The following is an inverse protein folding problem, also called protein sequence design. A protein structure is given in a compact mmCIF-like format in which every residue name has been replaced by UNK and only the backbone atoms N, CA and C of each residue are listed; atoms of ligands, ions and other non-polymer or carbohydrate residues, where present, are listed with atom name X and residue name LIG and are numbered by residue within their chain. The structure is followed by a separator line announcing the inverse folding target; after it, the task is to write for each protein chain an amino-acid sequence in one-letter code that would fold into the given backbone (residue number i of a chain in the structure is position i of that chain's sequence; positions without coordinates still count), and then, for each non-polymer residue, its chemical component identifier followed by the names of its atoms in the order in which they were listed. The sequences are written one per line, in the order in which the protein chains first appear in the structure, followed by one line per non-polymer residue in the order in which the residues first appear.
data_IF_491160107451
#
_entry.id   IF_491160107451
#
_cell.length_a   1.000
_cell.length_b   1.000
_cell.length_c   1.000
_cell.angle_alpha   90.00
_cell.angle_beta   90.00
_cell.angle_gamma   90.00
#
_symmetry.space_group_name_H-M   'P 1'
#
loop_
_entity.id
_entity.type
_entity.pdbx_description
1 polymer ?
#
# COMPACT_ATOMS: atom_id res chain seq x y z
N UNK A 1 0.07 -15.04 -10.80
CA UNK A 1 0.45 -13.81 -11.08
C UNK A 1 1.73 -13.83 -11.87
N UNK A 2 2.32 -13.37 -12.65
CA UNK A 2 3.63 -13.54 -13.33
C UNK A 2 4.67 -13.68 -11.76
N UNK A 3 5.44 -14.41 -11.95
CA UNK A 3 6.42 -14.43 -10.84
C UNK A 3 7.61 -12.93 -11.75
N UNK A 4 7.55 -13.00 -12.05
CA UNK A 4 8.44 -11.65 -12.80
C UNK A 4 7.28 -10.43 -12.57
N UNK A 5 6.10 -9.85 -12.46
CA UNK A 5 5.85 -9.10 -11.84
C UNK A 5 5.59 -8.82 -9.88
N UNK A 6 5.69 -10.02 -9.58
CA UNK A 6 5.60 -10.07 -8.09
C UNK A 6 6.80 -9.98 -7.62
N UNK A 7 8.15 -10.05 -8.22
CA UNK A 7 9.77 -9.70 -7.94
C UNK A 7 10.07 -7.96 -8.18
N UNK A 8 8.94 -7.97 -9.34
CA UNK A 8 9.24 -6.42 -9.52
C UNK A 8 8.69 -5.78 -9.00
N UNK A 9 7.45 -5.90 -7.96
CA UNK A 9 6.83 -5.40 -7.33
C UNK A 9 7.51 -4.99 -5.88
N UNK A 10 7.94 -6.17 -5.38
CA UNK A 10 9.14 -6.41 -3.95
C UNK A 10 10.06 -5.41 -4.58
N UNK A 11 10.73 -5.31 -5.18
CA UNK A 11 11.80 -4.66 -5.63
C UNK A 11 11.40 -3.18 -5.46
N UNK A 12 10.69 -2.56 -6.37
CA UNK A 12 9.94 -1.26 -5.98
C UNK A 12 9.79 -0.75 -4.71
N UNK A 13 8.87 -1.91 -3.72
CA UNK A 13 8.64 -1.52 -2.53
C UNK A 13 9.71 -1.48 -1.97
N UNK A 14 10.94 -2.32 -2.28
CA UNK A 14 11.77 -2.14 -1.25
C UNK A 14 12.96 -1.06 -1.29
N UNK A 15 13.22 -0.88 -2.76
CA UNK A 15 14.15 0.75 -3.07
C UNK A 15 13.46 1.46 -2.54
N UNK A 16 11.92 2.15 -2.87
CA UNK A 16 11.52 3.13 -2.09
C UNK A 16 11.16 3.12 -0.87
N UNK A 17 11.42 2.20 0.14
CA UNK A 17 11.80 2.15 1.36
C UNK A 17 12.53 2.76 1.68
N UNK A 18 14.14 2.41 0.81
CA UNK A 18 15.15 2.36 0.87
C UNK A 18 15.40 4.28 1.08
N UNK A 19 14.96 4.83 0.29
CA UNK A 19 15.51 5.99 -0.44
C UNK A 19 14.44 6.69 0.85
N UNK A 20 13.66 6.69 1.65
CA UNK A 20 13.10 7.01 2.36
C UNK A 20 14.10 7.66 3.96
N UNK A 21 14.07 8.69 4.59
CA UNK A 21 14.89 9.24 5.43
C UNK A 21 14.93 8.45 6.81
N UNK A 22 16.01 8.17 7.78
CA UNK A 22 16.41 7.54 8.46
C UNK A 22 15.01 7.37 9.62
N UNK A 23 14.24 8.48 9.72
CA UNK A 23 13.22 8.84 10.66
C UNK A 23 12.01 7.70 10.69
N UNK A 24 12.25 7.03 11.81
CA UNK A 24 11.15 5.53 11.22
C UNK A 24 11.31 4.30 10.62
N UNK A 25 12.32 4.36 10.79
CA UNK A 25 13.24 3.09 10.05
C UNK A 25 14.23 2.46 11.13
N UNK A 26 13.70 1.30 11.37
CA UNK A 26 14.54 0.51 12.38
C UNK A 26 16.09 0.70 12.00
N UNK A 27 16.79 0.54 13.47
CA UNK A 27 18.33 0.45 13.56
C UNK A 27 18.83 -1.26 12.72
N UNK A 28 19.11 -1.29 11.86
CA UNK A 28 19.58 -2.50 11.09
C UNK A 28 20.61 -3.58 11.97
N UNK A 29 21.03 -3.12 12.86
CA UNK A 29 21.57 -3.88 13.72
C UNK A 29 20.76 -4.72 15.04
N UNK A 30 19.72 -4.35 15.62
CA UNK A 30 19.18 -4.79 16.51
C UNK A 30 17.50 -4.16 16.16
N UNK A 31 16.29 -3.60 15.81
CA UNK A 31 15.83 -3.53 15.50
C UNK A 31 15.04 -4.11 14.30
N UNK A 32 13.65 -4.56 13.82
CA UNK A 32 13.09 -4.74 12.69
C UNK A 32 11.76 -4.55 12.71
N UNK A 33 11.25 -4.39 11.88
CA UNK A 33 9.33 -4.51 11.42
C UNK A 33 9.10 -4.98 10.19
N UNK A 34 7.69 -4.76 9.79
CA UNK A 34 7.14 -5.51 8.73
C UNK A 34 7.19 -4.41 7.68
N UNK A 35 7.27 -3.57 6.78
CA UNK A 35 6.94 -3.41 5.62
C UNK A 35 6.27 -3.87 4.70
N UNK A 36 4.72 -2.89 4.40
CA UNK A 36 3.44 -3.33 3.75
C UNK A 36 3.37 -2.06 2.43
N UNK A 37 3.04 -2.54 1.57
CA UNK A 37 2.99 -1.65 0.56
C UNK A 37 1.81 -1.92 -0.75
N UNK A 38 1.22 -0.60 -0.81
CA UNK A 38 0.45 -1.09 -2.07
C UNK A 38 1.05 -0.17 -3.56
N UNK A 39 0.79 -0.92 -4.41
CA UNK A 39 1.60 -0.70 -5.43
C UNK A 39 0.45 -0.19 -6.76
N UNK A 40 0.01 0.80 -7.47
CA UNK A 40 -0.01 1.17 -8.51
C UNK A 40 0.70 0.38 -9.68
N UNK A 41 0.01 -0.72 -10.67
CA UNK A 41 -0.02 -0.65 -11.73
C UNK A 41 -0.29 -0.13 -13.11
N UNK A 42 0.10 0.29 -13.80
CA UNK A 42 -0.30 0.82 -14.98
C UNK A 42 -0.35 0.28 -16.23
N UNK A 43 -0.67 0.36 -17.61
CA UNK A 43 -0.13 0.07 -19.04
C UNK A 43 1.29 1.01 -19.35
N UNK A 44 1.86 0.68 -19.94
CA UNK A 44 3.29 0.64 -20.71
C UNK A 44 3.10 1.96 -21.48
N UNK A 45 3.18 3.11 -21.68
CA UNK A 45 3.16 3.90 -22.55
C UNK A 45 4.06 3.50 -23.89
N UNK A 46 5.43 3.23 -22.92
CA UNK A 46 6.54 2.93 -24.45
C UNK A 46 7.39 1.82 -24.11
N UNK A 47 6.91 0.66 -23.30
CA UNK A 47 7.54 -0.38 -22.98
C UNK A 47 7.14 -1.82 -22.73
N UNK A 48 7.79 -2.90 -23.15
CA UNK A 48 7.38 -4.15 -23.06
C UNK A 48 6.56 -4.95 -22.03
N UNK A 49 6.73 -3.79 -20.98
CA UNK A 49 6.40 -4.20 -19.74
C UNK A 49 5.57 -3.15 -18.20
N UNK A 50 4.67 -3.36 -18.05
CA UNK A 50 3.70 -2.72 -17.22
C UNK A 50 4.57 -1.52 -16.39
N UNK A 51 4.32 0.14 -16.14
CA UNK A 51 4.78 0.64 -15.08
C UNK A 51 4.37 0.48 -13.98
N UNK A 52 4.86 0.68 -12.94
CA UNK A 52 5.28 0.30 -11.42
C UNK A 52 5.76 1.40 -10.62
N UNK A 53 4.13 1.90 -9.69
CA UNK A 53 4.60 3.00 -8.50
C UNK A 53 3.92 2.37 -7.32
N UNK A 54 4.94 2.96 -6.14
CA UNK A 54 4.55 2.94 -5.11
C UNK A 54 3.97 3.55 -4.59
N UNK A 55 2.32 3.52 -4.06
CA UNK A 55 1.27 4.67 -4.08
C UNK A 55 1.37 5.22 -2.61
N UNK A 56 1.67 4.02 -1.38
CA UNK A 56 1.29 4.09 -0.29
C UNK A 56 2.62 2.89 0.28
N UNK A 57 3.33 3.08 1.50
CA UNK A 57 3.80 2.64 2.41
C UNK A 57 3.75 2.40 3.84
N UNK A 58 3.76 1.31 4.55
CA UNK A 58 3.43 1.36 5.99
C UNK A 58 4.26 0.71 6.80
N UNK A 59 4.97 0.83 7.89
CA UNK A 59 5.86 0.00 8.70
C UNK A 59 5.12 0.01 10.17
N UNK A 60 5.27 -1.41 10.49
CA UNK A 60 5.11 -1.65 12.24
C UNK A 60 4.26 -2.65 12.39
N UNK A 61 4.06 -3.05 13.82
CA UNK A 61 3.73 -4.55 14.63
C UNK A 61 3.30 -4.17 15.40
N UNK A 62 2.56 -3.59 16.09
CA UNK A 62 1.96 -2.66 17.18
C UNK A 62 0.89 -2.16 16.87
N UNK A 63 -0.13 -2.20 18.36
CA UNK A 63 -1.13 -1.40 18.34
C UNK A 63 -1.17 -0.55 19.59
N UNK A 64 -2.12 -0.12 19.65
CA UNK A 64 -2.63 1.14 21.17
C UNK A 64 -3.26 0.10 22.11
N UNK A 65 -2.97 0.41 23.17
CA UNK A 65 -3.62 -0.46 24.37
C UNK A 65 -4.71 0.40 24.41
N UNK A 66 -5.62 -0.44 25.12
CA UNK A 66 -7.02 -0.46 24.89
C UNK A 66 -7.55 0.91 25.86
N UNK A 67 -6.48 1.33 26.88
CA UNK A 67 -6.52 2.64 27.56
C UNK A 67 -6.27 3.99 27.39
N UNK A 68 -5.53 3.76 26.39
CA UNK A 68 -5.35 4.92 25.25
C UNK A 68 -6.03 5.20 23.96
N UNK A 69 -7.31 3.93 24.29
CA UNK A 69 -8.65 4.48 22.79
C UNK A 69 -9.00 5.83 22.95
N UNK A 70 -9.16 6.37 22.19
CA UNK A 70 -9.78 7.96 21.63
C UNK A 70 -10.96 7.84 21.10
N UNK A 71 -12.30 8.59 21.77
CA UNK A 71 -13.43 8.19 21.08
C UNK A 71 -13.57 9.76 20.23
N UNK A 72 -12.82 9.98 19.88
CA UNK A 72 -12.73 11.55 19.07
C UNK A 72 -12.04 11.43 17.89
N UNK A 73 -11.44 9.58 17.48
CA UNK A 73 -10.85 9.75 16.31
C UNK A 73 -9.40 10.30 15.82
N UNK A 74 -8.68 10.58 16.80
CA UNK A 74 -7.83 11.30 17.05
C UNK A 74 -6.08 10.27 16.73
N UNK A 75 -6.39 9.18 17.51
CA UNK A 75 -5.29 8.11 17.55
C UNK A 75 -5.38 7.26 16.80
N UNK A 76 -4.46 6.54 16.00
CA UNK A 76 -4.30 5.05 15.33
C UNK A 76 -4.36 4.13 16.17
N UNK A 77 -5.21 3.41 16.65
CA UNK A 77 -5.61 2.03 16.97
C UNK A 77 -4.53 1.00 16.39
N UNK A 78 -4.56 0.89 14.81
CA UNK A 78 -3.37 -0.57 14.64
C UNK A 78 -2.72 0.70 13.92
N UNK A 79 -1.07 0.22 14.29
CA UNK A 79 0.01 0.48 13.75
C UNK A 79 0.37 -0.40 12.56
N UNK A 80 -0.18 -2.08 12.94
CA UNK A 80 0.30 -2.77 12.01
C UNK A 80 0.85 -2.41 10.88
N UNK A 81 2.10 -2.54 9.85
CA UNK A 81 2.45 -2.14 8.63
C UNK A 81 0.97 -2.05 7.49
N UNK A 82 0.81 -3.33 6.68
CA UNK A 82 -0.79 -3.73 6.33
C UNK A 82 -1.61 -2.29 6.69
N UNK A 83 -2.19 -2.03 7.59
CA UNK A 83 -3.26 -1.22 7.96
C UNK A 83 -2.73 0.38 8.04
N UNK A 84 -1.63 0.54 8.39
CA UNK A 84 -1.04 2.33 8.01
C UNK A 84 -0.80 2.31 6.09
N UNK A 85 -0.47 1.21 5.77
CA UNK A 85 -0.67 1.30 4.02
C UNK A 85 -2.20 1.49 3.55
N UNK A 86 -2.63 0.77 4.20
CA UNK A 86 -4.02 0.86 3.38
C UNK A 86 -4.62 2.20 4.15
N UNK A 87 -4.14 3.06 5.23
CA UNK A 87 -4.85 4.53 5.70
C UNK A 87 -4.33 5.46 4.40
N UNK A 88 -2.87 4.88 4.41
CA UNK A 88 -2.02 6.00 3.35
C UNK A 88 -3.08 5.78 2.23
N UNK A 89 -2.99 4.54 2.00
CA UNK A 89 -3.64 4.58 0.24
C UNK A 89 -5.14 5.23 -0.20
N UNK A 90 -5.92 5.08 1.41
CA UNK A 90 -6.93 6.18 1.44
C UNK A 90 -6.65 7.32 0.97
N UNK A 91 -6.03 8.32 1.52
CA UNK A 91 -5.55 9.61 1.15
C UNK A 91 -4.82 9.64 0.00
N UNK A 92 -4.24 8.71 -0.54
CA UNK A 92 -3.82 9.17 -1.99
C UNK A 92 -5.24 9.05 -2.89
N UNK A 93 -5.64 8.13 -2.46
CA UNK A 93 -7.46 7.86 -3.78
C UNK A 93 -7.97 9.54 -3.39
N UNK A 94 -8.13 10.09 -2.37
CA UNK A 94 -8.39 11.23 -2.10
C UNK A 94 -7.81 12.34 -3.06
N UNK A 95 -6.72 12.28 -2.46
CA UNK A 95 -5.84 13.33 -3.46
C UNK A 95 -5.68 13.39 -5.10
N UNK A 96 -6.11 11.61 -5.59
CA UNK A 96 -6.48 11.01 -6.92
C UNK A 96 -7.92 12.04 -7.47
N UNK A 97 -8.87 11.99 -6.40
CA UNK A 97 -10.04 12.37 -7.12
C UNK A 97 -9.75 13.80 -7.15
N UNK A 98 -9.32 14.32 -6.30
CA UNK A 98 -9.04 15.84 -5.99
C UNK A 98 -8.65 16.33 -7.69
N UNK A 99 -7.27 15.81 -8.19
CA UNK A 99 -6.43 15.74 -9.24
C UNK A 99 -8.09 15.56 -10.54
N UNK A 100 -8.69 14.40 -10.75
CA UNK A 100 -9.54 14.04 -11.71
C UNK A 100 -10.67 15.64 -11.76
N UNK A 101 -10.80 16.36 -10.63
CA UNK A 101 -11.52 17.53 -10.56
C UNK A 101 -10.93 18.94 -11.08
N UNK A 102 -9.66 18.85 -11.38
CA UNK A 102 -8.67 19.95 -11.08
C UNK A 102 -8.12 20.11 -12.83
N UNK A 103 -8.84 21.29 -13.69
CA UNK A 103 -8.07 21.77 -14.74
C UNK A 103 -6.95 23.08 -14.32
N UNK A 104 -5.84 22.10 -15.30
CA UNK A 104 -4.79 23.28 -15.17
C UNK A 104 -4.21 23.44 -16.90
N UNK A 105 -4.08 24.90 -17.01
CA UNK A 105 -4.08 25.27 -18.45
C UNK A 105 -4.77 25.24 -19.38
N UNK A 106 -6.35 24.53 -18.76
CA UNK A 106 -7.00 24.35 -19.68
C UNK A 106 -7.38 22.49 -20.00
N UNK A 107 -6.37 21.88 -19.51
CA UNK A 107 -6.23 20.65 -19.76
C UNK A 107 -6.84 19.74 -18.18
N UNK A 108 -7.53 18.70 -18.52
CA UNK A 108 -7.48 17.98 -16.64
C UNK A 108 -6.32 17.67 -16.18
N UNK A 109 -6.04 18.23 -14.92
CA UNK A 109 -5.02 17.08 -14.06
C UNK A 109 -4.70 15.85 -14.32
N UNK A 110 -4.03 15.17 -14.73
CA UNK A 110 -3.15 13.57 -14.32
C UNK A 110 -4.14 12.91 -13.11
N UNK A 111 -4.75 11.84 -13.12
CA UNK A 111 -5.51 11.18 -12.39
C UNK A 111 -5.61 9.83 -12.79
N UNK A 112 -5.71 8.99 -11.68
CA UNK A 112 -5.32 7.14 -12.07
C UNK A 112 -7.37 6.75 -12.55
N UNK A 113 -7.92 8.02 -11.88
CA UNK A 113 -9.73 8.19 -12.07
C UNK A 113 -10.37 8.51 -13.27
N UNK A 114 -11.48 8.21 -14.19
CA UNK A 114 -11.87 9.06 -14.90
C UNK A 114 -13.47 9.04 -14.22
N UNK A 115 -13.76 9.91 -14.93
CA UNK A 115 -15.43 10.43 -14.59
C UNK A 115 -16.45 9.67 -15.38
N UNK A 116 -17.58 8.53 -14.64
CA UNK A 116 -18.21 7.83 -15.87
C UNK A 116 -19.58 8.93 -15.86
N UNK A 117 -19.26 9.23 -17.11
CA UNK A 117 -20.82 10.02 -17.49
C UNK A 117 -22.01 9.23 -17.45
N UNK A 118 -23.06 9.67 -16.60
CA UNK A 118 -24.37 8.99 -16.75
C UNK A 118 -25.22 9.95 -17.68
N UNK A 119 -25.95 9.47 -18.34
CA UNK A 119 -26.89 9.53 -19.19
C UNK A 119 -27.94 10.72 -18.56
N UNK A 120 -27.78 12.13 -18.19
CA UNK A 120 -29.51 12.30 -17.91
C UNK A 120 -29.05 13.39 -16.84
N UNK A 121 -27.58 13.91 -16.81
CA UNK A 121 -26.74 15.09 -15.90
C UNK A 121 -26.10 15.09 -14.79
N UNK A 122 -26.43 13.58 -14.18
CA UNK A 122 -26.41 13.22 -12.86
C UNK A 122 -24.49 13.85 -12.25
N UNK A 123 -24.15 13.98 -11.37
CA UNK A 123 -22.72 13.49 -11.10
C UNK A 123 -22.54 12.44 -11.10
N UNK A 124 -21.83 12.03 -12.01
CA UNK A 124 -20.96 10.60 -12.68
C UNK A 124 -19.61 10.55 -11.18
N UNK A 125 -20.11 8.86 -11.46
CA UNK A 125 -19.29 8.18 -10.51
C UNK A 125 -17.39 8.59 -11.05
N UNK A 126 -16.76 8.60 -10.17
CA UNK A 126 -15.33 8.26 -10.40
C UNK A 126 -14.78 6.72 -10.56
N UNK A 127 -14.24 6.31 -11.56
CA UNK A 127 -13.48 4.90 -12.13
C UNK A 127 -12.63 4.89 -11.95
N UNK A 128 -11.74 3.60 -11.70
CA UNK A 128 -10.55 3.17 -12.11
C UNK A 128 -10.23 3.55 -13.39
N UNK A 129 -9.01 3.79 -14.26
CA UNK A 129 -8.78 3.81 -15.33
C UNK A 129 -8.38 2.27 -16.01
N UNK A 130 -8.91 2.28 -16.88
CA UNK A 130 -8.51 0.58 -17.68
C UNK A 130 -7.54 0.36 -17.72
N UNK A 131 -7.14 -0.78 -17.57
CA UNK A 131 -5.52 -1.44 -17.43
C UNK A 131 -5.02 -0.99 -15.90
N UNK A 132 -5.30 -0.09 -15.05
CA UNK A 132 -4.47 0.43 -14.02
C UNK A 132 -4.89 -0.55 -13.02
N UNK A 133 -3.87 -1.11 -11.99
CA UNK A 133 -4.48 -2.42 -11.26
C UNK A 133 -3.63 -1.59 -10.07
N UNK A 134 -3.60 -1.96 -8.68
CA UNK A 134 -3.48 -2.53 -7.41
C UNK A 134 -3.04 -3.18 -6.90
N UNK A 135 -1.66 -3.50 -6.14
CA UNK A 135 -1.07 -4.82 -5.99
C UNK A 135 -0.91 -4.71 -4.10
N UNK A 136 -1.12 -5.73 -3.64
CA UNK A 136 -0.27 -5.44 -2.07
C UNK A 136 0.48 -6.14 -1.97
N UNK A 137 1.55 -5.54 -1.18
CA UNK A 137 3.24 -6.14 -0.93
C UNK A 137 3.16 -5.88 0.75
N UNK A 138 3.75 -7.07 1.42
CA UNK A 138 4.45 -7.23 2.38
C UNK A 138 5.03 -7.97 2.51
N UNK A 139 6.37 -7.88 3.88
CA UNK A 139 7.24 -8.26 3.71
C UNK A 139 7.46 -9.81 4.83
N UNK A 140 5.84 -10.08 5.16
CA UNK A 140 5.75 -11.38 5.93
C UNK A 140 4.14 -11.33 6.05
N UNK A 141 4.17 -12.58 6.07
CA UNK A 141 2.98 -12.97 6.47
C UNK A 141 1.44 -12.04 7.70
N UNK A 142 0.42 -11.74 6.93
CA UNK A 142 -0.22 -10.78 8.03
C UNK A 142 -0.83 -11.50 9.05
N UNK A 143 -0.84 -11.11 10.27
CA UNK A 143 -0.60 -11.76 11.56
C UNK A 143 -2.41 -12.55 11.61
N UNK A 144 -2.65 -13.38 12.31
CA UNK A 144 -3.78 -14.23 12.76
C UNK A 144 -3.30 -15.37 11.20
N UNK A 145 -4.37 -15.93 10.75
CA UNK A 145 -4.95 -17.14 9.90
C UNK A 145 -4.22 -17.07 9.13
N UNK A 146 -3.43 -16.55 8.26
CA UNK A 146 -1.88 -16.60 7.15
C UNK A 146 -0.92 -17.09 7.49
N UNK A 147 -0.41 -16.48 9.15
CA UNK A 147 0.98 -16.82 10.32
C UNK A 147 0.76 -18.11 10.64
N UNK A 148 0.06 -19.13 10.41
CA UNK A 148 -0.30 -20.19 11.17
C UNK A 148 -0.35 -21.54 9.91
N UNK A 149 0.96 -21.92 10.13
CA UNK A 149 1.77 -22.65 9.38
C UNK A 149 2.72 -23.75 9.54
N UNK A 150 3.28 -24.95 9.85
CA UNK A 150 4.45 -25.49 10.00
C UNK A 150 5.86 -25.07 9.44
N UNK A 151 6.71 -24.19 9.94
CA UNK A 151 7.72 -23.88 9.64
C UNK A 151 8.80 -25.00 9.33
N UNK A 152 9.16 -25.46 8.06
CA UNK A 152 10.78 -26.63 7.84
C UNK A 152 11.25 -26.81 9.21
N UNK A 153 11.55 -25.16 9.76
CA UNK A 153 12.44 -25.22 10.85
C UNK A 153 12.27 -25.76 11.98
N UNK A 154 10.74 -26.17 12.33
CA UNK A 154 10.07 -26.49 13.39
C UNK A 154 10.42 -28.08 13.50
N UNK A 155 10.73 -28.86 12.73
CA UNK A 155 10.74 -30.12 12.54
C UNK A 155 12.31 -30.37 13.67
N UNK A 156 13.35 -29.40 13.34
CA UNK A 156 14.65 -29.86 13.91
C UNK A 156 15.28 -28.51 15.05
N UNK A 157 14.13 -28.04 15.95
CA UNK A 157 14.35 -27.42 17.38
C UNK A 157 12.92 -28.36 18.19
N UNK A 158 13.55 -28.42 19.16
CA UNK A 158 12.57 -28.65 20.35
C UNK A 158 11.93 -27.70 20.37
N UNK A 159 10.36 -28.10 20.76
CA UNK A 159 9.38 -27.04 21.34
C UNK A 159 10.00 -26.22 22.29
N UNK A 160 10.00 -24.87 22.41
CA UNK A 160 10.25 -24.29 23.59
C UNK A 160 9.21 -24.60 24.38
N UNK A 161 9.38 -25.01 25.59
CA UNK A 161 8.32 -25.06 26.60
C UNK A 161 8.07 -23.61 27.29
#
# INVERSE_FOLDING_TARGET
MDINLANRIARECLAQFAKLPKTGKPNESFEWTILSAIVLVTPAHHAASSDIRVVALGTGTKCLPGDELSPRGDRVHDSHAEVLARRAFVRYLYEQIEQALLVEGGQPKESIFERQTVDGGGCGKFVLKNGHSFHFFTTHSPCGDASIYKREEDALLPAKR
#
